data_IF_119028151081
#
_entry.id   IF_119028151081
#
_cell.length_a   1.000
_cell.length_b   1.000
_cell.length_c   1.000
_cell.angle_alpha   90.00
_cell.angle_beta   90.00
_cell.angle_gamma   90.00
#
_symmetry.space_group_name_H-M   'P 1'
#
loop_
_entity.id
_entity.type
_entity.pdbx_description
1 polymer ?
#
# COMPACT_ATOMS: atom_id res chain seq x y z
N UNK A 1 24.69 59.93 -46.11
CA UNK A 1 23.83 59.34 -44.68
C UNK A 1 23.16 58.76 -44.60
N UNK A 2 23.58 57.46 -43.73
CA UNK A 2 22.66 56.66 -43.93
C UNK A 2 21.91 56.07 -42.84
N UNK A 3 20.32 55.93 -43.09
CA UNK A 3 18.86 55.69 -42.04
C UNK A 3 19.26 55.15 -41.45
N UNK A 4 19.12 55.22 -39.97
CA UNK A 4 18.58 53.95 -38.80
C UNK A 4 17.31 53.80 -39.12
N UNK A 5 17.32 52.59 -39.55
CA UNK A 5 15.63 51.65 -39.44
C UNK A 5 15.48 50.53 -39.03
N UNK A 6 16.54 50.13 -38.56
CA UNK A 6 16.51 48.24 -38.18
C UNK A 6 15.71 47.78 -36.70
N UNK A 7 15.21 49.48 -36.04
CA UNK A 7 14.81 49.12 -34.62
C UNK A 7 13.26 48.71 -34.87
N UNK A 8 12.54 49.84 -35.64
CA UNK A 8 11.30 49.61 -35.65
C UNK A 8 10.45 48.17 -36.08
N UNK A 9 10.98 47.87 -37.59
CA UNK A 9 10.62 46.38 -37.95
C UNK A 9 10.65 45.32 -37.19
N UNK A 10 11.68 45.56 -35.99
CA UNK A 10 11.59 44.20 -35.13
C UNK A 10 10.28 44.39 -34.06
N UNK A 11 10.52 45.18 -33.58
CA UNK A 11 9.16 45.47 -32.61
C UNK A 11 7.95 45.46 -33.07
N UNK A 12 7.92 46.05 -34.43
CA UNK A 12 6.35 46.02 -34.78
C UNK A 12 6.14 44.14 -35.39
N UNK A 13 6.97 43.64 -35.63
CA UNK A 13 7.07 42.04 -35.71
C UNK A 13 6.62 41.16 -34.71
N UNK A 14 7.31 41.82 -33.38
CA UNK A 14 7.09 41.12 -32.03
C UNK A 14 5.36 41.31 -31.78
N UNK A 15 5.20 42.53 -31.30
CA UNK A 15 4.04 43.38 -31.18
C UNK A 15 2.98 42.74 -32.01
N UNK A 16 3.06 42.30 -33.70
CA UNK A 16 2.25 41.04 -34.23
C UNK A 16 2.07 40.09 -33.83
N UNK A 17 2.88 39.90 -33.51
CA UNK A 17 3.23 38.25 -33.02
C UNK A 17 2.64 38.07 -32.02
N UNK A 18 2.57 38.93 -30.71
CA UNK A 18 1.89 38.87 -29.43
C UNK A 18 0.48 39.42 -29.68
N UNK A 19 0.12 40.00 -30.50
CA UNK A 19 -1.16 40.55 -31.32
C UNK A 19 -1.86 38.94 -31.48
N UNK A 20 -0.67 38.25 -32.47
CA UNK A 20 -1.64 36.91 -32.57
C UNK A 20 -2.01 36.05 -31.57
N UNK A 21 -1.30 36.10 -30.70
CA UNK A 21 -1.32 34.99 -29.99
C UNK A 21 -2.63 35.18 -29.17
N UNK A 22 -2.45 36.29 -28.50
CA UNK A 22 -3.86 37.11 -27.29
C UNK A 22 -4.61 36.91 -28.73
N UNK A 23 -5.10 37.20 -29.47
CA UNK A 23 -6.13 36.76 -30.31
C UNK A 23 -6.61 35.40 -30.92
N UNK A 24 -5.79 34.82 -30.90
CA UNK A 24 -5.95 33.10 -30.82
C UNK A 24 -6.56 32.70 -29.33
N UNK A 25 -5.87 33.15 -28.17
CA UNK A 25 -6.43 32.77 -27.10
C UNK A 25 -7.60 33.10 -26.57
N UNK A 26 -7.98 34.91 -27.30
CA UNK A 26 -9.38 35.14 -26.86
C UNK A 26 -10.41 34.42 -27.62
N UNK A 27 -10.12 33.88 -28.98
CA UNK A 27 -11.30 33.48 -29.89
C UNK A 27 -11.43 31.70 -29.30
N UNK A 28 -10.57 31.31 -28.54
CA UNK A 28 -10.43 29.70 -27.91
C UNK A 28 -11.44 29.94 -26.80
N UNK A 29 -11.20 31.04 -26.15
CA UNK A 29 -12.24 31.27 -24.85
C UNK A 29 -13.35 31.78 -24.76
N UNK A 30 -14.02 32.25 -26.09
CA UNK A 30 -14.81 32.59 -26.57
C UNK A 30 -16.05 32.15 -27.05
N UNK A 31 -15.05 30.61 -28.10
CA UNK A 31 -15.83 29.75 -29.08
C UNK A 31 -15.95 28.55 -28.03
N UNK A 32 -15.30 28.40 -26.71
CA UNK A 32 -15.32 27.24 -26.19
C UNK A 32 -16.49 26.89 -25.24
N UNK A 33 -17.50 25.99 -25.61
CA UNK A 33 -17.90 25.08 -24.89
C UNK A 33 -19.44 25.93 -25.36
N UNK A 34 -19.77 25.31 -26.42
CA UNK A 34 -20.85 26.10 -27.52
C UNK A 34 -21.19 27.46 -27.55
N UNK A 35 -19.89 28.27 -27.62
CA UNK A 35 -20.17 29.78 -27.91
C UNK A 35 -20.83 30.62 -26.80
N UNK A 36 -20.65 29.53 -25.58
CA UNK A 36 -21.47 30.43 -23.67
C UNK A 36 -20.86 32.03 -24.25
N UNK A 37 -19.60 31.71 -24.00
CA UNK A 37 -18.77 33.55 -23.54
C UNK A 37 -18.95 34.66 -24.45
N UNK A 38 -18.84 33.64 -26.19
CA UNK A 38 -19.63 35.10 -26.96
C UNK A 38 -21.12 35.42 -26.52
N UNK A 39 -22.20 34.53 -26.71
CA UNK A 39 -23.19 34.63 -26.44
C UNK A 39 -23.70 35.70 -25.75
N UNK A 40 -22.63 35.60 -24.41
CA UNK A 40 -22.73 35.91 -23.13
C UNK A 40 -22.15 37.91 -23.38
N UNK A 41 -21.63 37.76 -23.75
CA UNK A 41 -20.69 38.79 -24.19
C UNK A 41 -21.64 39.81 -25.25
N UNK A 42 -21.98 39.11 -26.45
CA UNK A 42 -23.13 39.60 -27.04
C UNK A 42 -24.48 40.29 -26.65
N UNK A 43 -25.22 39.50 -25.60
CA UNK A 43 -25.82 40.00 -24.74
C UNK A 43 -25.86 41.36 -23.55
N UNK A 44 -24.47 41.43 -23.37
CA UNK A 44 -24.35 42.44 -22.25
C UNK A 44 -23.99 43.81 -23.19
N UNK A 45 -23.58 43.26 -24.66
CA UNK A 45 -23.11 44.58 -25.96
C UNK A 45 -24.66 45.03 -26.49
N UNK A 46 -25.91 44.49 -26.38
CA UNK A 46 -27.03 44.21 -26.72
C UNK A 46 -27.12 44.02 -28.09
N UNK A 47 -26.09 43.22 -29.17
CA UNK A 47 -25.86 42.80 -30.14
C UNK A 47 -26.56 41.23 -30.21
N UNK A 48 -27.41 41.27 -29.73
CA UNK A 48 -27.97 39.12 -29.49
C UNK A 48 -28.61 39.09 -31.36
N UNK A 49 -28.75 39.82 -32.15
CA UNK A 49 -29.43 39.94 -33.22
C UNK A 49 -28.38 38.89 -34.29
N UNK A 50 -26.51 38.87 -34.42
CA UNK A 50 -26.57 38.86 -35.26
C UNK A 50 -25.82 37.54 -35.53
N UNK A 51 -26.11 37.05 -34.59
CA UNK A 51 -26.37 35.10 -34.38
C UNK A 51 -27.64 34.86 -34.97
N UNK A 52 -27.23 33.75 -36.00
CA UNK A 52 -28.72 33.09 -37.33
C UNK A 52 -29.33 32.42 -35.47
N UNK A 53 -30.08 32.74 -35.35
CA UNK A 53 -31.30 31.88 -34.58
C UNK A 53 -30.80 30.13 -35.46
N UNK A 54 -30.66 29.68 -34.41
CA UNK A 54 -30.66 28.30 -34.40
C UNK A 54 -31.80 28.02 -34.87
N UNK A 55 -32.28 26.95 -35.66
CA UNK A 55 -33.25 26.31 -36.09
C UNK A 55 -34.14 25.97 -34.82
N UNK A 56 -35.28 26.29 -34.14
CA UNK A 56 -35.87 25.84 -32.96
C UNK A 56 -36.63 24.57 -33.17
N UNK A 57 -35.67 23.82 -33.00
CA UNK A 57 -36.26 22.25 -33.09
C UNK A 57 -37.09 22.21 -31.57
N UNK A 58 -38.44 21.57 -32.30
CA UNK A 58 -39.47 22.06 -31.12
C UNK A 58 -39.13 21.26 -29.97
N UNK A 59 -38.49 21.61 -28.64
CA UNK A 59 -38.37 20.89 -27.32
C UNK A 59 -39.43 20.19 -27.06
N UNK A 60 -39.00 18.60 -27.46
CA UNK A 60 -39.68 17.89 -26.98
C UNK A 60 -39.37 18.26 -25.68
N UNK A 61 -40.92 18.69 -24.88
CA UNK A 61 -40.74 18.75 -23.75
C UNK A 61 -40.02 17.12 -22.94
N UNK A 62 -39.37 17.23 -22.23
CA UNK A 62 -38.61 15.99 -21.61
C UNK A 62 -39.87 15.74 -20.60
N UNK A 63 -40.66 14.57 -21.02
CA UNK A 63 -41.78 14.15 -20.21
C UNK A 63 -40.85 13.69 -18.94
N UNK A 64 -40.72 14.59 -17.96
CA UNK A 64 -40.28 14.23 -16.41
C UNK A 64 -41.50 13.18 -16.20
N UNK A 65 -41.57 12.29 -16.89
CA UNK A 65 -42.28 10.90 -15.84
C UNK A 65 -41.15 11.05 -15.02
N UNK A 66 -41.75 11.47 -14.03
CA UNK A 66 -41.67 11.28 -12.96
C UNK A 66 -41.80 10.22 -11.81
N UNK A 67 -40.47 9.54 -12.40
CA UNK A 67 -40.67 7.85 -11.98
C UNK A 67 -41.57 7.99 -10.78
N UNK A 68 -42.61 7.38 -10.60
CA UNK A 68 -42.67 6.85 -9.74
C UNK A 68 -42.16 6.04 -8.45
N UNK A 69 -41.54 6.94 -7.60
CA UNK A 69 -40.89 7.11 -6.35
C UNK A 69 -40.94 5.26 -5.71
N UNK A 70 -40.35 4.21 -6.83
CA UNK A 70 -40.44 3.25 -6.44
C UNK A 70 -40.74 3.00 -5.43
N UNK A 71 -41.86 2.08 -4.85
CA UNK A 71 -41.95 2.14 -3.90
C UNK A 71 -40.79 0.88 -3.08
N UNK A 72 -39.83 0.92 -1.83
CA UNK A 72 -38.57 -0.08 -1.58
C UNK A 72 -39.38 -1.10 -1.46
N UNK A 73 -38.57 -2.01 -2.37
CA UNK A 73 -39.61 -3.56 -1.90
C UNK A 73 -39.22 -3.87 -1.32
N UNK A 74 -40.17 -4.81 -0.74
CA UNK A 74 -40.03 -5.28 1.26
C UNK A 74 -39.70 -6.38 0.36
N UNK A 75 -38.88 -6.75 0.68
CA UNK A 75 -38.35 -8.20 0.54
C UNK A 75 -38.07 -8.57 2.02
N UNK A 76 -39.02 -9.64 2.26
CA UNK A 76 -39.02 -10.26 3.59
C UNK A 76 -37.60 -11.31 3.52
N UNK A 77 -36.72 -10.40 4.34
CA UNK A 77 -35.43 -11.53 4.64
C UNK A 77 -35.69 -12.33 5.97
N UNK A 78 -35.40 -13.72 5.55
CA UNK A 78 -35.25 -14.79 6.88
C UNK A 78 -35.09 -13.79 8.55
N UNK A 79 -35.40 -14.42 9.35
CA UNK A 79 -35.43 -13.77 10.59
C UNK A 79 -34.03 -13.90 10.75
N UNK A 80 -33.25 -14.94 10.41
CA UNK A 80 -31.63 -15.43 10.93
C UNK A 80 -30.44 -14.47 10.64
N UNK A 81 -30.99 -13.74 8.93
CA UNK A 81 -30.19 -12.74 8.50
C UNK A 81 -29.53 -11.49 9.75
N UNK A 82 -30.92 -11.33 10.63
CA UNK A 82 -30.81 -10.21 11.78
C UNK A 82 -31.06 -10.46 13.00
N UNK A 83 -30.55 -12.02 13.27
CA UNK A 83 -30.13 -13.01 14.10
C UNK A 83 -28.46 -12.17 14.54
N UNK A 84 -28.34 -11.72 15.69
CA UNK A 84 -27.21 -11.59 16.36
C UNK A 84 -26.59 -13.06 16.63
N UNK A 85 -26.00 -13.42 16.29
CA UNK A 85 -25.28 -14.23 16.34
C UNK A 85 -24.32 -14.76 17.02
N UNK A 86 -23.85 -13.62 17.40
CA UNK A 86 -22.72 -13.33 18.88
C UNK A 86 -21.85 -13.72 18.43
N UNK A 87 -21.14 -14.19 16.81
CA UNK A 87 -20.36 -14.82 16.71
C UNK A 87 -18.91 -13.99 16.27
N UNK A 88 -17.96 -13.87 17.12
CA UNK A 88 -17.06 -13.28 16.98
C UNK A 88 -16.68 -13.22 15.47
N UNK A 89 -15.95 -11.85 14.84
CA UNK A 89 -15.65 -11.53 13.50
C UNK A 89 -14.75 -12.88 12.69
N UNK A 90 -14.72 -13.87 12.16
CA UNK A 90 -14.14 -14.43 11.84
C UNK A 90 -12.78 -13.90 10.52
N UNK A 91 -11.98 -13.23 11.43
CA UNK A 91 -10.94 -12.79 10.41
C UNK A 91 -9.83 -14.13 9.86
N UNK A 92 -9.73 -14.01 8.51
CA UNK A 92 -8.31 -14.64 8.61
C UNK A 92 -7.13 -14.56 8.87
N UNK A 93 -6.79 -14.53 10.01
CA UNK A 93 -5.35 -14.58 10.25
C UNK A 93 -4.53 -15.83 10.22
N UNK A 94 -3.68 -15.19 9.61
CA UNK A 94 -2.00 -16.46 9.27
C UNK A 94 -1.81 -16.83 10.45
N UNK A 95 -1.57 -17.77 11.40
CA UNK A 95 -0.77 -17.41 12.53
C UNK A 95 0.67 -18.33 11.96
N UNK A 96 1.83 -18.01 12.60
CA UNK A 96 2.77 -18.74 12.65
C UNK A 96 3.31 -19.81 13.07
N UNK A 97 2.73 -20.80 12.21
CA UNK A 97 2.72 -22.44 12.78
C UNK A 97 3.91 -22.81 11.82
N UNK A 98 4.26 -24.09 12.50
CA UNK A 98 5.92 -24.88 11.96
C UNK A 98 5.83 -25.46 13.68
N UNK A 99 6.62 -27.11 12.97
CA UNK A 99 7.05 -28.04 13.62
C UNK A 99 8.03 -27.27 14.07
N UNK A 100 8.32 -27.58 15.81
CA UNK A 100 8.86 -26.45 16.22
C UNK A 100 10.37 -27.19 16.38
N UNK A 101 10.52 -28.34 16.19
CA UNK A 101 11.85 -29.05 15.91
C UNK A 101 11.98 -28.60 14.91
N UNK A 102 11.52 -29.22 13.95
CA UNK A 102 11.90 -29.42 12.58
C UNK A 102 12.48 -27.77 11.96
N UNK A 103 11.94 -26.64 12.60
CA UNK A 103 12.26 -25.21 13.06
C UNK A 103 13.95 -24.86 13.07
N UNK A 104 13.98 -25.38 14.55
CA UNK A 104 15.29 -25.60 15.60
C UNK A 104 16.46 -26.27 14.92
N UNK A 105 16.11 -27.52 14.66
CA UNK A 105 17.06 -28.10 13.51
C UNK A 105 17.51 -27.65 11.92
N UNK A 106 16.45 -27.07 11.62
CA UNK A 106 16.78 -26.29 10.06
C UNK A 106 17.82 -25.37 10.12
N UNK A 107 17.55 -24.59 11.33
CA UNK A 107 18.71 -23.34 11.74
C UNK A 107 19.54 -24.29 12.10
N UNK A 108 19.84 -25.25 12.68
CA UNK A 108 21.01 -26.23 13.35
C UNK A 108 21.97 -26.35 11.81
N UNK A 109 21.26 -26.66 10.95
CA UNK A 109 21.52 -27.23 9.52
C UNK A 109 22.26 -26.09 8.56
N UNK A 110 21.47 -25.12 8.91
CA UNK A 110 22.17 -23.70 8.34
C UNK A 110 23.24 -23.23 9.04
N UNK A 111 23.64 -24.00 9.95
CA UNK A 111 25.03 -23.06 10.28
C UNK A 111 24.66 -22.83 12.05
N UNK A 112 23.66 -22.52 12.54
CA UNK A 112 23.54 -22.33 14.05
C UNK A 112 23.58 -23.62 15.00
N UNK A 113 24.70 -24.50 14.80
CA UNK A 113 24.94 -25.69 15.54
C UNK A 113 24.78 -25.84 16.91
N UNK A 114 24.97 -24.47 17.89
CA UNK A 114 24.67 -24.62 18.88
C UNK A 114 23.22 -23.67 19.78
N UNK A 115 22.45 -24.49 18.53
CA UNK A 115 20.82 -23.93 19.03
C UNK A 115 20.12 -25.02 19.99
N UNK A 116 20.39 -24.44 21.74
CA UNK A 116 19.52 -25.67 22.40
C UNK A 116 18.51 -25.26 22.84
N UNK A 117 17.95 -26.39 22.57
CA UNK A 117 15.84 -26.83 22.66
C UNK A 117 15.93 -27.08 24.43
N UNK A 118 15.17 -26.37 24.43
CA UNK A 118 14.78 -26.02 25.99
C UNK A 118 13.07 -26.22 25.59
N UNK A 119 12.38 -27.05 27.01
CA UNK A 119 10.64 -26.93 27.39
C UNK A 119 10.42 -27.34 28.43
N UNK A 120 9.69 -26.40 28.78
CA UNK A 120 9.11 -26.46 29.85
C UNK A 120 7.68 -27.03 30.36
N UNK A 121 7.11 -27.56 31.62
CA UNK A 121 6.38 -28.31 31.65
C UNK A 121 4.99 -27.74 31.40
N UNK A 122 4.89 -26.37 31.19
CA UNK A 122 3.65 -25.41 30.50
C UNK A 122 3.41 -25.59 29.54
N UNK A 123 4.16 -26.56 28.45
CA UNK A 123 3.90 -26.49 27.01
C UNK A 123 4.76 -25.17 26.28
N UNK A 124 5.71 -24.45 27.03
CA UNK A 124 6.80 -23.89 26.43
C UNK A 124 7.64 -23.94 26.05
N UNK A 125 7.88 -23.59 25.14
CA UNK A 125 9.59 -23.86 24.39
C UNK A 125 10.31 -22.67 23.60
N UNK A 126 11.52 -23.36 23.77
CA UNK A 126 12.44 -22.12 23.18
C UNK A 126 14.14 -22.85 22.49
N UNK A 127 14.47 -22.52 21.61
CA UNK A 127 15.81 -22.66 20.92
C UNK A 127 16.38 -21.02 20.57
N UNK A 128 17.62 -20.89 21.08
CA UNK A 128 18.61 -19.95 21.63
C UNK A 128 19.75 -20.10 20.96
N UNK A 129 20.87 -19.85 20.01
CA UNK A 129 21.85 -19.62 19.79
C UNK A 129 22.43 -18.18 19.59
N UNK A 130 24.24 -18.27 19.64
CA UNK A 130 25.08 -17.24 19.71
C UNK A 130 26.20 -17.45 19.26
N UNK A 131 26.54 -17.43 17.25
CA UNK A 131 27.34 -17.06 16.93
C UNK A 131 28.04 -16.24 17.04
N UNK A 132 29.46 -16.09 17.47
CA UNK A 132 30.09 -15.43 17.58
C UNK A 132 31.15 -14.66 16.13
N UNK A 133 31.29 -13.78 15.52
CA UNK A 133 32.73 -13.79 14.65
C UNK A 133 33.80 -13.63 15.26
N UNK A 134 34.15 -14.06 16.14
CA UNK A 134 35.79 -13.88 16.39
C UNK A 134 36.74 -13.91 15.75
N UNK A 135 37.72 -12.58 15.65
CA UNK A 135 39.04 -12.01 15.40
C UNK A 135 40.25 -12.39 15.93
N UNK A 136 41.44 -13.35 15.97
CA UNK A 136 42.38 -13.26 16.19
C UNK A 136 43.02 -11.87 17.09
N UNK A 137 42.87 -11.49 17.95
CA UNK A 137 43.68 -10.67 18.69
C UNK A 137 42.76 -9.13 19.39
N UNK A 138 41.12 -9.56 18.45
CA UNK A 138 40.43 -8.31 18.91
C UNK A 138 39.59 -8.95 19.77
N UNK A 139 39.56 -8.27 20.73
CA UNK A 139 38.38 -8.31 21.92
C UNK A 139 37.10 -8.27 21.88
N UNK A 140 36.39 -7.40 21.06
CA UNK A 140 34.64 -7.42 20.65
C UNK A 140 34.30 -7.88 19.47
N UNK A 141 34.19 -9.02 19.32
CA UNK A 141 33.50 -9.76 17.80
C UNK A 141 31.99 -9.15 17.60
N UNK A 142 31.72 -9.16 16.51
CA UNK A 142 30.31 -9.25 16.07
C UNK A 142 29.39 -10.85 16.15
N UNK A 143 28.87 -10.50 16.41
CA UNK A 143 27.42 -11.67 16.92
C UNK A 143 25.96 -11.40 16.19
N UNK A 144 25.78 -12.82 16.37
CA UNK A 144 24.60 -12.94 15.74
C UNK A 144 23.77 -13.65 17.02
N UNK A 145 22.35 -13.35 17.66
CA UNK A 145 21.93 -14.43 18.49
C UNK A 145 20.02 -14.62 17.75
N UNK A 146 20.35 -16.12 17.63
CA UNK A 146 19.01 -16.58 17.62
C UNK A 146 17.89 -16.95 18.57
N UNK A 147 17.15 -16.51 18.55
CA UNK A 147 15.42 -16.88 19.76
C UNK A 147 14.79 -16.93 19.33
N UNK A 148 14.02 -18.53 19.25
CA UNK A 148 13.08 -19.03 18.70
C UNK A 148 11.76 -19.23 19.94
N UNK A 149 10.89 -19.09 20.40
CA UNK A 149 9.76 -19.26 21.17
C UNK A 149 8.54 -19.78 20.89
N UNK A 150 7.96 -20.22 21.41
CA UNK A 150 6.83 -21.00 21.00
C UNK A 150 5.79 -21.33 22.84
N UNK A 151 4.36 -21.86 21.81
CA UNK A 151 3.66 -22.51 23.17
C UNK A 151 3.37 -23.45 22.28
N UNK A 152 2.79 -24.88 22.88
CA UNK A 152 2.34 -26.14 22.45
C UNK A 152 2.69 -26.37 21.39
N UNK A 153 2.75 -27.01 20.77
CA UNK A 153 3.41 -28.17 19.52
C UNK A 153 3.94 -27.47 18.48
N UNK A 154 3.21 -26.53 17.88
CA UNK A 154 3.00 -25.99 16.87
C UNK A 154 2.95 -24.56 16.62
N UNK A 155 2.67 -23.60 17.48
CA UNK A 155 2.81 -22.18 18.14
C UNK A 155 3.85 -21.60 17.93
N UNK A 156 4.41 -20.53 17.29
CA UNK A 156 5.61 -19.70 17.52
C UNK A 156 5.07 -18.26 17.61
N UNK A 157 5.71 -17.90 18.97
CA UNK A 157 5.27 -16.84 19.28
C UNK A 157 6.04 -15.86 19.27
N UNK A 158 7.30 -15.67 18.79
CA UNK A 158 8.12 -14.99 18.27
C UNK A 158 9.06 -15.46 17.84
N UNK A 159 9.61 -14.74 16.42
CA UNK A 159 11.43 -15.41 16.13
C UNK A 159 12.29 -14.43 15.76
N UNK A 160 13.29 -14.20 16.64
CA UNK A 160 14.73 -13.09 16.56
C UNK A 160 15.54 -13.20 16.22
N UNK A 161 16.36 -12.60 15.68
CA UNK A 161 17.63 -12.79 15.44
C UNK A 161 18.02 -11.03 15.74
N UNK A 162 18.66 -11.21 16.41
CA UNK A 162 19.50 -10.01 16.63
C UNK A 162 21.61 -9.83 15.96
N UNK A 163 21.57 -8.68 15.61
CA UNK A 163 22.86 -8.15 14.94
C UNK A 163 24.07 -7.30 15.89
N UNK A 164 25.11 -7.62 15.93
CA UNK A 164 25.60 -6.91 16.56
C UNK A 164 26.66 -6.92 15.87
N UNK A 165 27.26 -5.60 14.78
CA UNK A 165 28.45 -5.78 14.05
C UNK A 165 29.52 -4.57 14.64
N UNK A 166 30.54 -5.25 15.27
CA UNK A 166 31.10 -5.03 16.04
C UNK A 166 32.27 -3.67 15.09
N UNK A 167 32.50 -4.25 13.84
CA UNK A 167 33.35 -3.99 12.76
C UNK A 167 32.98 -4.32 11.76
N UNK A 168 32.93 -3.63 10.61
CA UNK A 168 32.36 -3.04 9.56
C UNK A 168 33.14 -4.39 8.62
N UNK A 169 34.07 -5.21 8.40
CA UNK A 169 34.36 -5.98 7.74
C UNK A 169 33.66 -7.19 8.02
N UNK A 170 33.51 -7.47 9.10
CA UNK A 170 32.11 -8.54 9.27
C UNK A 170 30.71 -8.41 9.28
N UNK A 171 30.41 -6.88 8.63
CA UNK A 171 28.98 -6.87 7.80
C UNK A 171 28.45 -7.88 7.21
N UNK A 172 29.38 -8.37 5.86
CA UNK A 172 28.40 -8.71 4.74
C UNK A 172 28.41 -10.61 5.54
N UNK A 173 29.58 -11.25 6.70
CA UNK A 173 29.17 -12.67 7.53
C UNK A 173 27.66 -12.73 8.05
N UNK A 174 27.93 -11.14 9.21
CA UNK A 174 26.84 -10.94 9.80
C UNK A 174 25.53 -10.73 8.86
N UNK A 175 25.38 -9.92 8.50
CA UNK A 175 24.15 -9.61 7.63
C UNK A 175 23.75 -11.26 7.02
N UNK A 176 24.40 -11.59 6.41
CA UNK A 176 24.35 -13.14 5.21
C UNK A 176 24.04 -13.94 6.26
N UNK A 177 24.43 -14.38 7.56
CA UNK A 177 23.94 -15.22 8.04
C UNK A 177 22.97 -15.11 8.70
N UNK A 178 22.47 -12.92 9.25
CA UNK A 178 21.00 -12.95 9.43
C UNK A 178 20.14 -13.39 8.14
N UNK A 179 20.10 -13.41 7.27
CA UNK A 179 19.27 -13.57 5.76
C UNK A 179 19.13 -14.92 5.79
N UNK A 180 20.18 -16.01 6.23
CA UNK A 180 20.06 -17.28 5.95
C UNK A 180 19.13 -17.65 7.26
N UNK A 181 19.00 -16.96 8.44
CA UNK A 181 18.12 -17.61 9.46
C UNK A 181 16.82 -16.99 9.60
N UNK A 182 16.60 -16.16 8.88
CA UNK A 182 15.50 -15.34 8.32
C UNK A 182 14.49 -16.24 7.16
N UNK A 183 15.67 -16.43 6.11
CA UNK A 183 14.70 -17.89 4.93
C UNK A 183 14.80 -19.03 5.93
N UNK A 184 15.45 -19.61 6.19
CA UNK A 184 14.88 -20.80 7.21
C UNK A 184 13.39 -20.78 7.77
N UNK A 185 13.49 -19.90 8.60
CA UNK A 185 12.57 -19.22 9.32
C UNK A 185 10.77 -18.94 8.39
N UNK A 186 11.02 -18.06 7.66
CA UNK A 186 10.09 -17.32 6.60
C UNK A 186 9.64 -18.61 5.46
N UNK A 187 10.29 -20.14 5.05
CA UNK A 187 10.15 -21.15 4.37
C UNK A 187 9.36 -22.11 5.32
N UNK A 188 10.08 -22.56 6.54
CA UNK A 188 9.23 -23.09 7.23
C UNK A 188 7.54 -22.60 8.12
N UNK A 189 7.52 -21.45 7.95
CA UNK A 189 6.21 -21.25 8.47
C UNK A 189 5.43 -20.26 7.20
N UNK A 190 6.32 -20.84 5.84
CA UNK A 190 5.52 -20.71 4.31
C UNK A 190 5.27 -18.97 3.78
N UNK A 191 5.90 -17.91 4.43
CA UNK A 191 5.81 -16.42 4.37
C UNK A 191 6.03 -16.71 2.85
N UNK A 192 5.03 -15.64 2.26
CA UNK A 192 5.18 -15.38 1.07
C UNK A 192 6.61 -14.03 1.26
N UNK A 193 7.44 -13.95 -0.24
CA UNK A 193 8.37 -13.05 -0.75
C UNK A 193 9.75 -13.17 0.34
N UNK A 194 9.63 -14.34 0.55
CA UNK A 194 10.78 -14.55 1.77
C UNK A 194 12.49 -14.15 1.20
N UNK A 195 12.76 -14.60 -0.53
CA UNK A 195 13.83 -14.15 -0.80
C UNK A 195 13.84 -12.29 -0.84
N UNK A 196 13.11 -11.72 -1.54
CA UNK A 196 12.85 -9.87 -1.41
C UNK A 196 12.85 -9.85 0.18
N UNK A 197 12.80 -10.17 1.57
CA UNK A 197 13.21 -9.96 2.65
C UNK A 197 14.56 -10.74 3.21
N UNK A 198 15.28 -11.42 2.53
CA UNK A 198 16.42 -11.68 2.73
C UNK A 198 17.59 -10.61 1.97
N UNK A 199 17.02 -10.14 1.06
CA UNK A 199 17.87 -9.52 0.62
C UNK A 199 17.98 -8.04 0.93
N UNK A 200 16.49 -7.62 1.38
CA UNK A 200 16.69 -5.98 2.40
C UNK A 200 17.31 -6.39 3.35
N UNK A 201 17.55 -7.75 4.58
CA UNK A 201 18.14 -8.30 6.11
C UNK A 201 20.03 -7.56 5.03
N UNK A 202 20.39 -8.32 4.05
CA UNK A 202 21.29 -7.80 3.48
C UNK A 202 22.17 -6.82 3.42
N UNK A 203 21.19 -6.04 2.58
CA UNK A 203 21.13 -4.65 2.31
C UNK A 203 21.31 -3.44 3.67
N UNK A 204 20.69 -4.10 4.97
CA UNK A 204 20.31 -3.40 5.96
C UNK A 204 19.41 -2.46 6.16
N UNK A 205 18.61 -2.43 4.93
CA UNK A 205 17.52 -1.94 4.80
C UNK A 205 16.04 -2.22 6.00
N UNK A 206 15.89 -0.83 7.02
CA UNK A 206 14.70 -1.47 7.34
C UNK A 206 13.35 -1.18 6.72
N UNK A 207 12.37 -2.48 7.46
CA UNK A 207 11.19 -2.28 7.45
C UNK A 207 10.61 -2.60 7.93
N UNK A 208 9.09 -2.84 8.28
CA UNK A 208 7.89 -3.05 8.98
C UNK A 208 6.96 -3.36 8.47
N UNK A 209 6.34 -5.00 8.20
CA UNK A 209 5.25 -5.38 7.49
C UNK A 209 4.06 -6.44 8.45
N UNK A 210 3.19 -5.71 8.55
CA UNK A 210 1.96 -6.18 9.01
C UNK A 210 1.14 -6.74 8.14
N UNK A 211 0.95 -8.53 8.34
CA UNK A 211 -0.27 -8.91 7.23
C UNK A 211 -0.83 -9.90 8.30
N UNK A 212 -2.32 -10.13 7.88
CA UNK A 212 -3.64 -10.79 8.25
C UNK A 212 -2.51 -11.40 9.89
N UNK A 213 -2.71 -10.72 10.45
CA UNK A 213 -2.27 -10.47 12.35
C UNK A 213 -1.09 -10.97 12.79
N UNK A 214 0.11 -10.80 11.77
CA UNK A 214 1.44 -10.98 12.15
C UNK A 214 2.26 -9.74 11.43
N UNK A 215 3.11 -9.56 12.51
CA UNK A 215 4.12 -8.97 11.97
C UNK A 215 5.82 -9.49 11.92
N UNK A 216 6.45 -8.72 10.75
CA UNK A 216 7.57 -9.09 10.35
C UNK A 216 8.36 -7.77 10.35
N UNK A 217 9.70 -7.69 11.34
CA UNK A 217 9.74 -6.13 11.13
C UNK A 217 11.42 -6.39 11.37
N UNK A 218 12.20 -5.90 10.83
CA UNK A 218 13.89 -5.69 11.13
C UNK A 218 14.04 -3.74 10.78
N UNK A 219 14.62 -3.63 11.94
CA UNK A 219 15.50 -2.25 12.93
C UNK A 219 16.27 -2.38 13.39
N UNK A 220 17.05 -1.15 13.08
CA UNK A 220 18.18 -0.62 14.15
C UNK A 220 17.68 -0.55 15.22
N UNK A 221 18.83 -1.24 16.06
CA UNK A 221 18.73 -0.22 17.60
C UNK A 221 19.46 0.97 17.98
N UNK A 222 19.34 1.56 18.99
CA UNK A 222 20.12 2.97 19.16
C UNK A 222 21.12 2.92 19.98
N UNK A 223 22.19 2.81 19.62
CA UNK A 223 23.59 3.05 19.85
C UNK A 223 24.52 3.38 19.33
N UNK A 224 25.77 3.45 19.54
CA UNK A 224 27.09 3.48 18.72
C UNK A 224 27.40 2.56 17.42
N UNK A 225 27.63 1.63 18.27
CA UNK A 225 27.34 0.11 17.56
C UNK A 225 26.29 0.17 16.82
N UNK A 226 26.42 -0.82 15.41
CA UNK A 226 25.45 -0.84 14.09
C UNK A 226 24.81 -1.96 14.71
N UNK A 227 24.01 -2.04 15.62
CA UNK A 227 23.12 -2.95 16.11
C UNK A 227 21.64 -3.31 15.44
N UNK A 228 21.04 -4.42 14.84
CA UNK A 228 19.77 -4.64 14.12
C UNK A 228 19.14 -5.69 14.81
N UNK A 229 17.78 -6.04 14.47
CA UNK A 229 17.08 -6.85 15.48
C UNK A 229 15.72 -7.12 14.36
N UNK A 230 15.63 -8.32 13.67
CA UNK A 230 14.63 -9.02 13.17
C UNK A 230 13.85 -9.40 14.52
N UNK A 231 12.36 -9.55 14.16
CA UNK A 231 11.34 -9.75 14.87
C UNK A 231 10.23 -10.41 14.17
N UNK A 232 9.90 -11.27 13.83
CA UNK A 232 8.45 -11.65 13.62
C UNK A 232 7.65 -12.22 14.55
N UNK A 233 6.60 -11.66 14.82
CA UNK A 233 5.39 -11.89 15.72
C UNK A 233 3.86 -12.58 15.58
N UNK A 234 3.38 -12.81 15.87
CA UNK A 234 1.78 -12.57 15.97
C UNK A 234 1.39 -11.07 15.98
N UNK A 235 0.81 -10.10 15.47
CA UNK A 235 0.40 -8.89 16.12
C UNK A 235 -0.79 -8.89 16.98
N UNK A 236 -0.27 -8.08 17.98
CA UNK A 236 -1.31 -8.11 19.51
C UNK A 236 -2.45 -7.56 18.71
N UNK A 237 -3.62 -8.73 19.12
CA UNK A 237 -4.93 -7.91 18.43
C UNK A 237 -5.40 -6.92 19.51
N UNK A 238 -5.24 -5.79 18.89
CA UNK A 238 -5.92 -4.84 19.19
C UNK A 238 -7.62 -5.38 19.50
N UNK A 239 -8.07 -5.24 21.39
CA UNK A 239 -9.02 -5.14 20.75
C UNK A 239 -10.32 -3.59 20.23
N UNK A 240 -11.00 -4.43 19.48
CA UNK A 240 -11.49 -3.25 18.97
C UNK A 240 -12.75 -2.56 20.31
N UNK A 241 -12.30 -1.27 20.05
CA UNK A 241 -13.34 -0.65 21.30
C UNK A 241 -14.88 -0.15 20.79
N UNK A 242 -15.34 -0.68 19.73
CA UNK A 242 -16.32 -1.12 19.19
C UNK A 242 -17.48 -1.21 18.43
N UNK A 243 -18.21 -1.66 18.15
CA UNK A 243 -18.70 -3.05 16.82
C UNK A 243 -18.45 -1.66 15.38
N UNK A 244 -18.40 -0.31 15.75
CA UNK A 244 -17.83 0.46 14.69
C UNK A 244 -16.40 0.19 13.84
N UNK A 245 -15.54 0.53 15.46
CA UNK A 245 -14.26 0.20 14.49
C UNK A 245 -14.05 -1.07 14.53
N UNK A 246 -15.01 -2.25 14.78
CA UNK A 246 -14.69 -3.65 14.14
C UNK A 246 -15.05 -3.74 12.88
N UNK A 247 -16.66 -2.96 12.16
CA UNK A 247 -16.84 -3.13 10.94
C UNK A 247 -16.63 -2.06 9.62
N UNK A 248 -16.07 -1.09 10.61
CA UNK A 248 -15.76 0.05 9.59
C UNK A 248 -14.13 1.13 9.55
N UNK A 249 -13.12 -0.47 9.35
CA UNK A 249 -11.96 -0.02 8.97
C UNK A 249 -11.56 0.92 7.89
N UNK A 250 -11.70 2.17 8.20
CA UNK A 250 -11.42 3.15 7.32
C UNK A 250 -10.07 3.20 6.73
N UNK A 251 -9.03 2.82 6.96
CA UNK A 251 -7.89 2.12 5.94
C UNK A 251 -8.10 1.32 4.81
N UNK A 252 -9.46 0.03 5.37
CA UNK A 252 -9.54 -0.82 4.63
C UNK A 252 -10.87 -0.27 3.52
N UNK A 253 -11.82 0.08 3.92
CA UNK A 253 -12.68 0.61 3.35
C UNK A 253 -12.91 2.13 2.59
N UNK A 254 -12.19 3.14 3.41
CA UNK A 254 -12.24 4.47 2.86
C UNK A 254 -10.73 4.86 2.81
N UNK A 255 -9.57 4.20 1.94
CA UNK A 255 -8.86 4.44 1.16
C UNK A 255 -8.83 6.26 1.15
N UNK A 256 -8.36 7.21 1.90
CA UNK A 256 -8.29 8.30 1.23
C UNK A 256 -7.75 8.49 -0.31
N UNK A 257 -9.19 9.36 -0.69
CA UNK A 257 -8.90 9.07 -2.14
C UNK A 257 -7.72 10.45 -2.47
N UNK A 258 -6.56 10.27 -3.91
CA UNK A 258 -5.67 11.73 -3.56
C UNK A 258 -6.78 12.50 -4.31
N UNK A 259 -7.73 13.03 -3.57
CA UNK A 259 -8.74 14.32 -3.85
C UNK A 259 -9.03 14.58 -5.10
N UNK A 260 -9.25 13.25 -5.57
CA UNK A 260 -9.20 13.01 -6.92
C UNK A 260 -11.18 13.05 -7.19
N UNK A 261 -11.82 12.98 -7.93
CA UNK A 261 -13.32 12.98 -7.73
C UNK A 261 -13.72 11.83 -9.25
N UNK A 262 -12.84 10.61 -8.32
CA UNK A 262 -13.06 9.44 -9.57
C UNK A 262 -13.94 8.59 -8.43
N UNK A 263 -15.01 8.69 -7.78
CA UNK A 263 -15.97 7.88 -7.30
C UNK A 263 -16.51 6.76 -8.10
N UNK A 264 -15.84 5.56 -8.44
CA UNK A 264 -15.99 4.65 -9.55
C UNK A 264 -16.40 3.25 -8.44
N UNK A 265 -17.29 3.49 -7.46
CA UNK A 265 -17.96 2.05 -6.95
C UNK A 265 -18.95 1.71 -8.29
N UNK A 266 -18.55 1.13 -9.30
CA UNK A 266 -19.53 0.51 -10.05
C UNK A 266 -20.29 -0.47 -9.94
N UNK A 267 -21.52 -0.38 -9.73
CA UNK A 267 -22.94 -1.23 -9.57
C UNK A 267 -22.65 -2.01 -9.80
N UNK A 268 -23.52 -3.12 -9.15
CA UNK A 268 -23.40 -4.91 -9.94
C UNK A 268 -23.81 -4.99 -11.00
N UNK A 269 -24.56 -4.05 -11.89
CA UNK A 269 -24.50 -4.16 -13.66
C UNK A 269 -23.39 -4.31 -14.59
N UNK A 270 -21.98 -3.76 -14.01
CA UNK A 270 -20.84 -3.74 -14.39
C UNK A 270 -20.29 -5.45 -14.68
N UNK A 271 -20.50 -6.31 -13.66
CA UNK A 271 -20.51 -7.43 -13.54
C UNK A 271 -20.58 -8.62 -14.73
N UNK A 272 -21.97 -8.24 -15.70
CA UNK A 272 -22.21 -9.49 -16.52
C UNK A 272 -22.27 -8.46 -17.92
N UNK A 273 -21.65 -7.62 -18.19
CA UNK A 273 -20.47 -7.07 -19.42
C UNK A 273 -19.84 -8.27 -19.97
N UNK A 274 -20.10 -9.35 -19.93
CA UNK A 274 -19.15 -10.82 -20.63
C UNK A 274 -18.34 -10.07 -21.87
N UNK A 275 -16.57 -9.72 -21.40
CA UNK A 275 -15.93 -10.01 -22.44
C UNK A 275 -15.86 -10.92 -23.41
N UNK A 276 -17.19 -10.60 -24.40
CA UNK A 276 -17.29 -11.72 -25.74
C UNK A 276 -16.53 -11.21 -26.70
N UNK A 277 -15.91 -11.48 -27.15
CA UNK A 277 -15.28 -11.48 -28.86
C UNK A 277 -15.31 -10.66 -29.72
N UNK A 278 -14.52 -9.80 -30.50
CA UNK A 278 -14.26 -9.84 -31.66
C UNK A 278 -12.93 -9.78 -31.75
N UNK A 279 -12.81 -11.26 -32.69
CA UNK A 279 -11.27 -11.47 -33.78
C UNK A 279 -11.56 -10.68 -34.72
N UNK A 280 -10.45 -9.65 -35.26
CA UNK A 280 -10.03 -9.74 -36.72
C UNK A 280 -8.75 -9.84 -37.00
#
# INVERSE_FOLDING_TARGET
MEKKQKGRSGVAFFLSAVALIFTAILATALLANEQRNLKHLLTAMGLQEVLPAAPQVPASKPIRQRLKKAEPSRVLLPVRTFEDLHTPEQQFIRQIRSDPRALCEGLRDAGFRELAWKSAESGRWECSSLVPFARPGVEKSSSIFILVKGTDENEITSFRVKLNIEHPDDTQAVTSAAATAASVFLSEVHWADSESIALKIQALGEFDLKRFGSRIQFRRESGDTPRYNFLANQAARARPKSAAELYFDREKWLAPGDGSIVSVIRGPGAWNTGSGSSAR
#
